data_IF_648408286596
#
_entry.id   IF_648408286596
#
_cell.length_a   1.000
_cell.length_b   1.000
_cell.length_c   1.000
_cell.angle_alpha   90.00
_cell.angle_beta   90.00
_cell.angle_gamma   90.00
#
_symmetry.space_group_name_H-M   'P 1'
#
loop_
_entity.id
_entity.type
_entity.pdbx_description
1 polymer ?
#
# COMPACT_ATOMS: atom_id res chain seq x y z
N UNK A 1 -13.55 -29.14 -22.00
CA UNK A 1 -12.34 -29.74 -21.04
C UNK A 1 -10.72 -29.41 -20.69
N UNK A 2 -10.97 -28.24 -22.23
CA UNK A 2 -9.68 -28.04 -22.47
C UNK A 2 -9.58 -26.47 -21.82
N UNK A 3 -10.17 -26.13 -21.67
CA UNK A 3 -10.42 -25.17 -20.73
C UNK A 3 -9.48 -24.73 -19.33
N UNK A 4 -9.76 -25.76 -18.60
CA UNK A 4 -9.52 -26.25 -17.39
C UNK A 4 -8.12 -26.36 -17.04
N UNK A 5 -7.48 -26.62 -18.24
CA UNK A 5 -6.04 -27.55 -17.88
C UNK A 5 -5.32 -26.19 -18.35
N UNK A 6 -5.28 -25.20 -19.26
CA UNK A 6 -4.57 -23.59 -19.63
C UNK A 6 -4.95 -22.87 -18.34
N UNK A 7 -6.01 -23.18 -17.34
CA UNK A 7 -5.91 -22.17 -16.20
C UNK A 7 -5.31 -22.61 -15.01
N UNK A 8 -4.98 -24.76 -14.85
CA UNK A 8 -3.99 -24.94 -13.90
C UNK A 8 -2.63 -24.44 -14.46
N UNK A 9 -2.31 -24.23 -15.65
CA UNK A 9 -1.23 -24.21 -16.03
C UNK A 9 -0.15 -22.95 -15.89
N UNK A 10 -1.68 -21.72 -15.62
CA UNK A 10 -0.87 -20.15 -15.58
C UNK A 10 -0.15 -20.06 -14.39
N UNK A 11 -1.48 -20.62 -13.19
CA UNK A 11 -1.36 -20.67 -11.66
C UNK A 11 0.38 -20.81 -11.41
N UNK A 12 1.26 -21.87 -11.77
CA UNK A 12 2.52 -21.66 -11.36
C UNK A 12 3.54 -20.64 -11.99
N UNK A 13 3.15 -20.35 -12.85
CA UNK A 13 4.05 -19.53 -14.48
C UNK A 13 3.46 -17.84 -13.48
N UNK A 14 2.53 -17.50 -13.43
CA UNK A 14 1.73 -16.08 -12.33
C UNK A 14 2.51 -16.44 -10.84
N UNK A 15 2.22 -16.92 -10.25
CA UNK A 15 3.15 -17.77 -9.06
C UNK A 15 4.76 -17.29 -9.10
N UNK A 16 5.17 -17.60 -10.22
CA UNK A 16 6.88 -17.65 -10.10
C UNK A 16 7.17 -16.21 -10.56
N UNK A 17 6.53 -15.68 -11.34
CA UNK A 17 6.32 -14.12 -12.02
C UNK A 17 6.10 -13.25 -11.42
N UNK A 18 5.38 -13.90 -10.22
CA UNK A 18 5.03 -12.71 -8.84
C UNK A 18 6.24 -12.39 -8.17
N UNK A 19 6.47 -13.62 -7.54
CA UNK A 19 7.95 -14.28 -6.77
C UNK A 19 8.91 -13.51 -6.93
N UNK A 20 9.23 -13.77 -8.43
CA UNK A 20 10.32 -12.91 -8.85
C UNK A 20 10.52 -11.51 -9.46
N UNK A 21 9.32 -11.36 -9.57
CA UNK A 21 9.13 -9.35 -10.02
C UNK A 21 9.24 -9.23 -8.52
N UNK A 22 8.77 -9.81 -7.37
CA UNK A 22 8.73 -9.41 -5.85
C UNK A 22 10.19 -9.31 -5.23
N UNK A 23 11.10 -10.19 -5.81
CA UNK A 23 11.91 -10.82 -5.64
C UNK A 23 12.91 -9.51 -6.04
N UNK A 24 13.18 -9.17 -7.29
CA UNK A 24 13.90 -8.07 -8.23
C UNK A 24 13.47 -6.60 -7.40
N UNK A 25 12.46 -6.65 -7.10
CA UNK A 25 11.99 -5.44 -6.37
C UNK A 25 12.61 -5.41 -4.99
N UNK A 26 12.32 -6.50 -4.63
CA UNK A 26 13.03 -6.43 -3.15
C UNK A 26 14.57 -6.34 -2.57
N UNK A 27 15.50 -6.82 -4.35
CA UNK A 27 16.77 -6.67 -4.46
C UNK A 27 17.11 -5.14 -4.90
N UNK A 28 16.43 -4.87 -5.47
CA UNK A 28 16.45 -2.89 -6.04
C UNK A 28 15.66 -2.10 -4.98
N UNK A 29 15.53 -2.53 -4.33
CA UNK A 29 14.67 -1.69 -2.73
C UNK A 29 15.57 -2.06 -2.03
N UNK A 30 16.10 -3.41 -1.43
CA UNK A 30 17.30 -2.90 -0.42
C UNK A 30 18.47 -2.54 -1.08
N UNK A 31 18.62 -2.67 -2.52
CA UNK A 31 19.79 -1.41 -2.89
C UNK A 31 19.78 -0.24 -2.74
N UNK A 32 18.49 0.47 -2.96
CA UNK A 32 18.09 1.55 -2.61
C UNK A 32 18.18 2.32 -0.98
N UNK A 33 17.85 1.31 -0.40
CA UNK A 33 17.46 1.11 0.97
C UNK A 33 18.77 1.16 1.46
N UNK A 34 19.92 0.22 1.02
CA UNK A 34 21.30 0.23 1.73
C UNK A 34 22.33 1.21 0.86
N UNK A 35 21.77 1.41 -0.36
CA UNK A 35 22.64 2.92 -0.65
C UNK A 35 21.91 4.25 -0.61
N UNK A 36 20.63 4.58 -0.32
CA UNK A 36 20.23 5.41 -0.08
C UNK A 36 20.07 5.33 1.54
N UNK A 37 20.82 6.40 2.43
CA UNK A 37 21.07 6.79 3.88
C UNK A 37 19.80 6.61 4.51
N UNK A 38 19.47 5.65 5.15
CA UNK A 38 18.79 4.62 5.98
C UNK A 38 17.93 6.16 6.66
N UNK A 39 16.58 6.36 6.65
CA UNK A 39 16.15 6.89 7.93
C UNK A 39 17.10 7.06 9.23
N UNK A 40 17.74 8.13 9.32
CA UNK A 40 18.84 8.05 10.57
C UNK A 40 17.60 7.38 12.03
N UNK A 41 17.54 6.35 12.45
CA UNK A 41 16.92 5.55 13.33
C UNK A 41 17.55 6.53 14.75
N UNK A 42 16.32 7.00 15.06
CA UNK A 42 16.67 7.73 16.42
C UNK A 42 16.30 6.82 17.47
N UNK A 43 17.87 6.47 18.30
CA UNK A 43 18.24 5.51 18.83
C UNK A 43 17.18 5.65 20.30
N UNK A 44 15.78 4.92 19.93
CA UNK A 44 14.96 4.89 21.66
C UNK A 44 15.36 3.74 22.50
N UNK A 45 14.95 3.67 23.54
CA UNK A 45 14.86 2.53 24.60
C UNK A 45 13.60 1.80 23.58
N UNK A 46 13.88 0.24 24.46
CA UNK A 46 13.15 -0.37 23.65
C UNK A 46 11.64 -0.59 23.61
N UNK A 47 11.32 -0.17 25.44
CA UNK A 47 10.05 -0.12 25.56
C UNK A 47 9.35 1.93 24.71
N UNK A 48 10.05 2.45 24.49
CA UNK A 48 9.13 3.71 24.00
C UNK A 48 9.09 3.44 21.92
N UNK A 49 9.94 2.56 21.80
CA UNK A 49 9.66 2.10 19.92
C UNK A 49 8.89 1.48 19.95
N UNK A 50 8.78 0.15 20.77
CA UNK A 50 7.62 -0.55 21.41
C UNK A 50 6.45 0.17 21.07
N UNK A 51 6.14 1.08 22.20
CA UNK A 51 5.03 1.82 21.87
C UNK A 51 4.70 3.04 21.39
N UNK A 52 5.84 3.41 20.72
CA UNK A 52 5.89 4.16 19.57
C UNK A 52 5.07 3.49 18.12
N UNK A 53 5.61 2.19 17.69
CA UNK A 53 5.16 1.52 16.57
C UNK A 53 3.77 0.89 17.19
N UNK A 54 3.51 0.32 18.14
CA UNK A 54 2.28 -0.04 18.25
C UNK A 54 0.73 1.15 18.51
N UNK A 55 1.31 2.19 19.09
CA UNK A 55 0.03 3.59 19.26
C UNK A 55 0.26 4.12 17.57
N UNK A 56 1.26 4.49 16.55
CA UNK A 56 1.10 4.50 15.31
C UNK A 56 0.16 3.56 14.38
N UNK A 57 0.53 2.33 15.36
CA UNK A 57 -0.14 1.41 13.96
C UNK A 57 -1.79 1.11 14.02
N UNK A 58 -2.35 1.62 15.12
CA UNK A 58 -3.63 1.01 15.75
C UNK A 58 -4.08 2.13 15.20
N UNK A 59 -3.40 3.53 15.50
CA UNK A 59 -3.97 4.59 15.13
C UNK A 59 -4.05 4.87 13.47
N UNK A 60 -3.24 4.40 12.74
CA UNK A 60 -3.37 4.58 11.29
C UNK A 60 -4.24 3.52 10.40
N UNK A 61 -4.23 2.22 11.64
CA UNK A 61 -5.22 1.00 11.06
C UNK A 61 -6.67 1.31 11.07
N UNK A 62 -6.87 1.94 12.62
CA UNK A 62 -8.33 2.47 12.66
C UNK A 62 -8.36 3.56 11.76
N UNK A 63 -7.97 4.56 11.49
CA UNK A 63 -8.13 5.61 10.50
C UNK A 63 -8.67 4.92 9.27
N UNK A 64 -7.67 4.08 8.63
CA UNK A 64 -8.10 3.21 7.09
C UNK A 64 -9.44 2.62 7.37
N UNK A 65 -9.37 2.11 8.51
CA UNK A 65 -10.98 1.49 8.57
C UNK A 65 -12.16 2.29 8.57
N UNK A 66 -11.96 3.18 9.65
CA UNK A 66 -12.96 4.48 9.39
C UNK A 66 -12.92 4.95 8.20
N UNK A 67 -12.08 5.82 7.33
CA UNK A 67 -12.58 6.26 6.32
C UNK A 67 -12.79 5.53 4.99
N UNK A 68 -12.96 3.86 5.25
CA UNK A 68 -13.62 2.90 4.17
C UNK A 68 -15.13 3.07 4.77
N UNK A 69 -15.28 3.01 6.40
CA UNK A 69 -16.68 2.83 6.41
C UNK A 69 -17.27 4.23 6.20
N UNK A 70 -16.71 5.21 6.19
CA UNK A 70 -17.18 5.96 6.17
C UNK A 70 -17.86 6.71 5.17
N UNK A 71 -17.28 6.38 4.08
CA UNK A 71 -17.08 6.80 2.52
C UNK A 71 -18.35 5.47 1.82
N UNK A 72 -18.35 4.05 2.35
CA UNK A 72 -18.97 3.52 2.40
C UNK A 72 -20.71 3.97 2.49
N UNK A 73 -20.74 4.09 3.77
CA UNK A 73 -21.90 4.67 4.60
C UNK A 73 -22.49 5.69 3.38
N UNK A 74 -21.58 7.12 2.94
CA UNK A 74 -21.78 8.01 1.85
C UNK A 74 -22.32 7.15 0.69
N UNK A 75 -21.40 6.33 0.30
CA UNK A 75 -21.99 5.91 -1.00
C UNK A 75 -23.35 4.85 -1.00
N UNK A 76 -23.82 4.70 0.12
CA UNK A 76 -25.02 4.31 0.23
C UNK A 76 -26.04 4.95 0.18
N UNK A 77 -26.14 6.12 1.02
CA UNK A 77 -26.88 7.32 1.18
C UNK A 77 -26.76 7.89 -0.02
N UNK A 78 -25.63 8.10 -0.80
CA UNK A 78 -25.74 8.91 -1.89
C UNK A 78 -26.06 8.41 -3.40
N UNK A 79 -26.45 7.02 -3.64
CA UNK A 79 -26.57 6.42 -4.65
C UNK A 79 -25.12 6.14 -5.44
N UNK A 80 -23.88 6.09 -4.95
CA UNK A 80 -22.44 6.46 -5.69
C UNK A 80 -22.24 5.01 -5.63
N UNK A 81 -21.68 4.74 -6.73
CA UNK A 81 -21.02 3.61 -6.95
C UNK A 81 -19.97 3.10 -5.49
N UNK A 82 -20.36 1.87 -5.14
CA UNK A 82 -18.94 1.64 -3.74
C UNK A 82 -17.66 1.56 -4.36
N UNK A 83 -16.74 2.26 -3.52
CA UNK A 83 -15.41 1.86 -4.14
C UNK A 83 -15.00 0.15 -3.34
N UNK A 84 -16.04 -0.38 -2.90
CA UNK A 84 -15.68 -1.75 -2.65
C UNK A 84 -16.41 -2.93 -3.78
N UNK A 85 -15.07 -3.32 -4.42
CA UNK A 85 -16.19 -4.27 -5.71
C UNK A 85 -16.23 -5.60 -4.61
N UNK A 86 -16.85 -6.46 -5.15
CA UNK A 86 -17.30 -7.58 -4.94
C UNK A 86 -16.20 -8.60 -5.70
N UNK A 87 -15.52 -9.63 -4.39
CA UNK A 87 -14.33 -10.00 -4.69
C UNK A 87 -14.58 -11.78 -4.92
N UNK A 88 -14.02 -12.41 -5.90
CA UNK A 88 -14.33 -14.14 -5.59
C UNK A 88 -13.13 -14.45 -5.52
N UNK A 89 -12.90 -15.09 -4.37
CA UNK A 89 -11.98 -15.86 -3.52
C UNK A 89 -11.64 -17.14 -4.24
N UNK A 90 -10.40 -17.60 -4.66
CA UNK A 90 -10.25 -18.82 -5.34
C UNK A 90 -10.38 -19.93 -4.73
N UNK A 91 -11.05 -20.97 -4.96
CA UNK A 91 -11.79 -21.97 -4.14
C UNK A 91 -10.35 -22.91 -3.75
N UNK A 92 -9.48 -23.06 -4.79
CA UNK A 92 -7.86 -24.04 -4.21
C UNK A 92 -7.14 -23.39 -3.32
N UNK A 93 -6.63 -23.94 -2.75
CA UNK A 93 -5.49 -23.85 -0.97
C UNK A 93 -4.39 -23.04 -1.69
N UNK A 94 -3.71 -23.73 -2.87
CA UNK A 94 -2.66 -22.91 -3.90
C UNK A 94 -3.51 -21.83 -4.09
N UNK A 95 -4.30 -21.48 -4.58
CA UNK A 95 -5.02 -19.94 -5.44
C UNK A 95 -5.54 -19.41 -3.94
N UNK A 96 -5.58 -19.53 -3.15
CA UNK A 96 -5.82 -18.70 -1.69
C UNK A 96 -4.35 -17.97 -1.41
N UNK A 97 -3.10 -18.99 -1.40
CA UNK A 97 -1.96 -18.38 -1.07
C UNK A 97 -0.85 -17.59 -2.34
N UNK A 98 -1.58 -17.70 -3.52
CA UNK A 98 -0.92 -16.93 -4.39
C UNK A 98 -1.75 -15.55 -4.39
N UNK A 99 -2.97 -15.49 -4.09
CA UNK A 99 -3.49 -14.35 -3.33
C UNK A 99 -3.31 -13.55 -2.81
N UNK A 100 -3.03 -14.59 -1.27
CA UNK A 100 -2.74 -13.59 -0.07
C UNK A 100 -0.79 -12.85 -0.65
N UNK A 101 0.06 -14.16 -1.07
CA UNK A 101 1.28 -13.39 -1.61
C UNK A 101 0.86 -12.32 -2.64
N UNK A 102 0.08 -12.56 -3.44
CA UNK A 102 -0.05 -11.20 -4.37
C UNK A 102 -0.40 -9.89 -3.49
N UNK A 103 -1.24 -9.70 -2.63
CA UNK A 103 -1.77 -8.76 -1.53
C UNK A 103 -0.59 -8.38 -0.73
N UNK A 104 0.02 -9.23 -0.88
CA UNK A 104 1.39 -8.88 0.52
C UNK A 104 2.58 -8.03 -0.82
N UNK A 105 2.28 -8.95 -1.86
CA UNK A 105 3.31 -8.37 -2.47
C UNK A 105 3.47 -6.77 -2.95
N UNK A 106 1.88 -6.46 -3.64
CA UNK A 106 1.23 -5.19 -4.49
C UNK A 106 1.45 -4.27 -3.08
N UNK A 107 1.14 -4.67 -1.59
CA UNK A 107 1.38 -3.68 -0.56
C UNK A 107 2.42 -3.26 -0.72
N UNK A 108 3.52 -4.10 -0.59
CA UNK A 108 4.77 -3.80 -0.50
C UNK A 108 5.82 -3.02 -1.64
N UNK A 109 5.54 -3.27 -2.68
CA UNK A 109 5.17 -2.20 -3.99
C UNK A 109 5.11 -1.08 -3.61
N UNK A 110 3.97 -0.62 -3.60
CA UNK A 110 3.01 0.35 -3.55
C UNK A 110 3.46 1.50 -2.10
N UNK A 111 4.08 0.91 -0.80
CA UNK A 111 4.71 1.39 0.18
C UNK A 111 6.11 2.20 -0.25
N UNK A 112 7.03 0.97 -0.96
CA UNK A 112 8.44 1.26 -1.72
C UNK A 112 8.20 2.25 -3.10
N UNK A 113 7.40 1.85 -3.94
CA UNK A 113 7.46 3.10 -4.72
C UNK A 113 6.59 4.60 -4.44
N UNK A 114 5.45 4.59 -3.85
CA UNK A 114 4.45 5.89 -3.32
C UNK A 114 5.01 6.95 -2.15
N UNK A 115 5.49 5.94 -1.04
CA UNK A 115 6.29 6.11 0.07
C UNK A 115 7.84 6.86 0.11
N UNK A 116 8.36 6.11 -0.72
CA UNK A 116 10.06 6.06 0.04
C UNK A 116 10.43 6.42 -1.77
N UNK A 117 10.49 5.92 -2.94
CA UNK A 117 11.26 6.21 -4.15
C UNK A 117 10.81 7.33 -4.59
N UNK A 118 9.28 7.42 -4.70
CA UNK A 118 8.80 8.74 -5.63
C UNK A 118 8.98 10.09 -4.98
N UNK A 119 8.60 10.24 -3.52
CA UNK A 119 8.74 11.69 -2.79
C UNK A 119 10.03 11.99 -3.50
N UNK A 120 11.17 11.28 -2.72
CA UNK A 120 12.68 11.64 -2.90
C UNK A 120 12.77 11.79 -4.17
N UNK A 121 13.03 10.63 -5.05
CA UNK A 121 13.16 10.82 -6.76
C UNK A 121 12.93 12.69 -7.21
N UNK A 122 11.29 12.80 -6.74
CA UNK A 122 11.23 13.97 -7.10
C UNK A 122 12.03 15.29 -6.43
N UNK A 123 12.25 15.24 -5.30
CA UNK A 123 12.67 16.15 -4.56
C UNK A 123 14.09 15.96 -4.87
N UNK A 124 15.14 14.88 -4.99
CA UNK A 124 16.30 15.32 -5.82
C UNK A 124 16.11 15.69 -7.52
N UNK A 125 15.39 15.32 -7.95
CA UNK A 125 15.19 16.19 -9.22
C UNK A 125 15.21 17.70 -9.38
N UNK A 126 13.59 17.66 -8.65
CA UNK A 126 13.37 19.13 -8.79
C UNK A 126 14.34 20.08 -7.96
N UNK A 127 15.04 19.50 -6.50
CA UNK A 127 16.15 20.44 -5.88
C UNK A 127 17.38 21.00 -6.77
N UNK A 128 17.51 20.10 -7.50
CA UNK A 128 19.10 20.90 -8.44
C UNK A 128 18.66 22.30 -9.39
N UNK A 129 17.12 21.86 -9.21
CA UNK A 129 16.94 23.49 -10.49
C UNK A 129 16.26 24.24 -9.66
N UNK A 130 15.44 23.98 -8.25
CA UNK A 130 14.54 25.43 -7.43
C UNK A 130 15.10 25.43 -5.94
N UNK A 131 16.26 24.85 -6.14
CA UNK A 131 16.97 24.55 -4.89
C UNK A 131 16.17 24.28 -3.46
N UNK A 132 16.57 23.28 -3.05
CA UNK A 132 16.04 22.58 -1.77
C UNK A 132 15.66 23.89 -0.81
N UNK A 133 13.87 22.84 0.06
CA UNK A 133 13.49 24.24 0.53
C UNK A 133 11.67 23.14 0.99
N UNK A 134 11.56 23.60 2.10
CA UNK A 134 9.93 22.82 2.64
C UNK A 134 8.75 22.53 1.95
N UNK A 135 8.70 23.69 1.56
CA UNK A 135 7.92 23.89 0.24
C UNK A 135 7.90 22.88 -0.76
N UNK A 136 8.98 22.93 -1.50
CA UNK A 136 9.07 21.95 -2.34
C UNK A 136 9.36 20.21 -1.94
N UNK A 137 9.54 20.10 -0.64
CA UNK A 137 9.05 18.46 -0.25
C UNK A 137 7.78 18.22 0.06
N UNK A 138 7.02 19.19 0.46
CA UNK A 138 5.75 18.99 0.28
C UNK A 138 5.13 19.00 -0.75
N UNK A 139 5.45 19.44 -1.53
CA UNK A 139 4.90 19.40 -2.92
C UNK A 139 5.06 18.20 -3.19
N UNK A 140 6.38 17.30 -3.40
CA UNK A 140 6.80 16.41 -3.68
C UNK A 140 5.91 15.24 -3.08
N UNK A 141 5.60 15.22 -1.84
CA UNK A 141 4.70 14.25 -1.35
C UNK A 141 3.53 14.00 -1.50
N UNK A 142 2.69 15.69 -1.92
CA UNK A 142 1.38 15.78 -2.71
C UNK A 142 1.59 14.66 -4.10
N UNK A 143 2.49 15.36 -4.65
CA UNK A 143 2.63 14.99 -6.06
C UNK A 143 2.45 13.39 -5.62
N UNK A 144 3.70 12.61 -5.40
CA UNK A 144 3.58 11.38 -4.92
C UNK A 144 2.04 10.57 -4.62
N UNK A 145 1.77 11.29 -3.22
CA UNK A 145 0.72 10.52 -3.16
C UNK A 145 -0.85 10.70 -3.94
N UNK A 146 -0.99 11.81 -4.58
CA UNK A 146 -1.85 12.09 -6.19
C UNK A 146 -1.44 11.37 -6.91
N UNK A 147 -0.52 10.53 -7.16
CA UNK A 147 -0.64 9.55 -7.99
C UNK A 147 -0.70 7.82 -7.66
N UNK A 148 -0.80 8.17 -6.50
CA UNK A 148 -0.71 6.87 -5.68
C UNK A 148 -2.77 6.71 -5.59
N UNK A 149 -2.88 7.65 -5.50
CA UNK A 149 -4.67 7.78 -5.32
C UNK A 149 -4.91 7.61 -6.33
N UNK A 150 -4.27 7.98 -7.79
CA UNK A 150 -4.88 8.14 -9.26
C UNK A 150 -4.82 6.68 -9.37
N UNK A 151 -3.88 5.89 -9.28
CA UNK A 151 -3.41 4.30 -9.36
C UNK A 151 -5.33 3.60 -8.57
N UNK A 152 -6.13 3.77 -7.94
CA UNK A 152 -7.44 3.52 -7.59
C UNK A 152 -8.50 4.16 -8.53
N UNK A 153 -8.19 4.58 -9.42
CA UNK A 153 -9.91 5.68 -10.39
C UNK A 153 -10.52 4.48 -10.57
N UNK A 154 -9.85 3.26 -10.98
CA UNK A 154 -10.78 1.88 -11.19
C UNK A 154 -11.60 1.27 -10.57
N UNK A 155 -11.35 1.59 -9.32
CA UNK A 155 -12.45 1.47 -7.86
C UNK A 155 -13.48 2.52 -8.22
N UNK A 156 -13.41 3.62 -8.97
CA UNK A 156 -14.57 4.81 -8.81
C UNK A 156 -14.18 6.23 -7.78
N UNK A 157 -15.03 7.13 -7.96
CA UNK A 157 -14.28 8.57 -7.22
C UNK A 157 -14.63 8.35 -5.69
N UNK A 158 -15.15 7.47 -5.44
CA UNK A 158 -15.26 6.97 -3.74
C UNK A 158 -13.52 6.03 -3.30
N UNK A 159 -13.26 5.11 -4.43
CA UNK A 159 -12.16 4.49 -3.92
C UNK A 159 -10.77 5.77 -4.50
N UNK A 160 -10.67 6.51 -5.22
CA UNK A 160 -9.60 7.63 -5.42
C UNK A 160 -9.75 8.57 -3.95
N UNK A 161 -10.68 8.60 -3.38
CA UNK A 161 -10.92 9.16 -2.32
C UNK A 161 -10.16 8.49 -1.19
N UNK A 162 -10.79 7.19 -1.02
CA UNK A 162 -10.53 6.42 0.08
C UNK A 162 -8.76 6.13 0.18
N UNK A 163 -8.21 5.89 -1.21
CA UNK A 163 -6.88 5.95 -1.73
C UNK A 163 -5.85 7.21 -1.05
N UNK A 164 -6.63 8.52 -1.48
CA UNK A 164 -6.22 9.70 -1.06
C UNK A 164 -5.93 9.98 0.55
N UNK A 165 -7.09 9.56 1.38
CA UNK A 165 -7.06 9.78 2.88
C UNK A 165 -6.34 8.68 3.31
N UNK A 166 -6.24 7.75 2.79
CA UNK A 166 -5.30 5.97 3.73
C UNK A 166 -3.90 6.26 3.70
N UNK A 167 -3.53 6.85 1.49
CA UNK A 167 -2.03 6.49 1.36
C UNK A 167 -1.81 8.19 2.59
N UNK A 168 -2.28 9.07 2.71
CA UNK A 168 -1.71 10.15 3.52
C UNK A 168 -1.59 10.16 4.95
N UNK A 169 -2.70 9.10 5.32
CA UNK A 169 -2.48 8.16 6.99
C UNK A 169 -1.33 7.26 6.70
N UNK A 170 -0.39 6.15 5.91
CA UNK A 170 0.06 5.71 6.00
C UNK A 170 1.86 6.27 5.80
N UNK A 171 1.60 7.50 4.51
CA UNK A 171 2.84 8.28 4.86
C UNK A 171 3.16 9.26 5.93
N UNK A 172 1.78 9.33 6.72
CA UNK A 172 2.24 10.14 8.19
C UNK A 172 2.17 8.94 9.49
N UNK A 173 2.19 7.97 9.11
CA UNK A 173 2.71 6.51 9.86
C UNK A 173 4.24 6.21 9.33
N UNK A 174 4.26 6.60 8.41
CA UNK A 174 5.89 6.15 8.09
C UNK A 174 7.02 7.01 8.43
N UNK A 175 6.18 8.58 8.71
CA UNK A 175 7.27 9.90 8.95
C UNK A 175 7.30 9.38 10.55
N UNK A 176 5.97 9.12 11.35
CA UNK A 176 6.04 9.14 12.56
C UNK A 176 7.06 7.82 13.29
N UNK A 177 6.94 6.82 12.52
CA UNK A 177 7.41 5.55 12.72
C UNK A 177 9.35 5.46 12.76
N UNK A 178 9.53 6.35 11.15
CA UNK A 178 10.44 6.20 10.57
C UNK A 178 11.09 4.85 10.16
N UNK A 179 9.73 4.18 9.46
CA UNK A 179 9.99 2.83 8.87
C UNK A 179 9.46 2.70 8.08
N UNK A 180 9.49 1.93 7.06
CA UNK A 180 8.71 1.63 5.81
C UNK A 180 8.02 -0.07 6.14
N UNK A 181 8.48 -1.13 6.95
CA UNK A 181 7.68 -1.87 7.79
C UNK A 181 6.48 -1.66 7.97
N UNK A 182 6.13 -0.74 9.27
CA UNK A 182 5.09 -0.60 9.84
C UNK A 182 4.18 -0.05 8.74
N UNK A 183 3.77 0.75 8.19
CA UNK A 183 2.99 1.11 6.90
C UNK A 183 2.77 0.25 6.08
N UNK A 184 3.92 -0.73 5.60
CA UNK A 184 3.41 -1.89 5.11
C UNK A 184 2.55 -2.93 5.37
N UNK A 185 3.00 -3.25 6.95
CA UNK A 185 2.04 -4.11 7.75
C UNK A 185 0.99 -3.58 7.63
N UNK A 186 0.48 -2.78 8.22
CA UNK A 186 -0.75 -2.05 8.12
C UNK A 186 -1.40 -2.22 7.03
N UNK A 187 -0.90 -1.57 5.68
CA UNK A 187 -1.60 -1.29 4.40
C UNK A 187 -1.98 -3.18 4.65
N UNK A 188 -0.99 -4.09 3.93
CA UNK A 188 -1.05 -5.23 4.09
C UNK A 188 -2.84 -6.45 4.86
N UNK A 189 -2.56 -5.37 6.16
CA UNK A 189 -3.40 -5.96 6.89
C UNK A 189 -5.30 -5.35 6.82
N UNK A 190 -4.93 -4.08 5.66
CA UNK A 190 -6.37 -3.49 5.84
C UNK A 190 -7.05 -4.20 4.56
N UNK A 191 -5.61 -4.20 3.54
CA UNK A 191 -6.09 -5.02 2.29
C UNK A 191 -6.89 -6.16 2.83
N UNK A 192 -6.37 -7.04 3.43
CA UNK A 192 -6.97 -8.46 4.01
C UNK A 192 -8.06 -8.45 4.24
N UNK A 193 -8.33 -7.31 5.54
CA UNK A 193 -9.59 -7.03 6.12
C UNK A 193 -10.46 -6.27 4.87
N UNK A 194 -10.50 -5.36 3.69
CA UNK A 194 -11.17 -4.97 3.04
C UNK A 194 -11.27 -5.96 1.97
N UNK A 195 -10.16 -7.25 1.39
CA UNK A 195 -10.72 -8.05 0.77
C UNK A 195 -12.06 -9.24 1.28
N UNK A 196 -11.78 -9.51 2.91
CA UNK A 196 -12.60 -10.48 3.55
C UNK A 196 -14.02 -9.82 3.21
N UNK A 197 -14.32 -8.54 3.78
CA UNK A 197 -15.50 -7.73 3.85
C UNK A 197 -16.04 -7.75 2.40
N UNK A 198 -15.09 -7.93 1.34
CA UNK A 198 -16.03 -7.81 -0.06
C UNK A 198 -16.29 -9.05 -0.27
N UNK A 199 -15.83 -10.17 0.07
CA UNK A 199 -15.88 -11.48 -0.31
C UNK A 199 -17.39 -12.06 -0.13
N UNK A 200 -18.32 -12.12 -1.18
CA UNK A 200 -19.79 -12.65 -1.34
C UNK A 200 -19.35 -14.38 -0.78
N UNK A 201 -19.80 -15.01 -0.04
CA UNK A 201 -20.03 -16.42 -0.16
C UNK A 201 -21.20 -16.71 -1.25
N UNK A 202 -20.63 -17.46 -2.18
CA UNK A 202 -22.20 -17.61 -3.21
C UNK A 202 -22.94 -18.73 -2.30
#
# INVERSE_FOLDING_TARGET
>A
MERQSEVVAQYPLSVFLTGALALLIYLFAVKGVVFGEPFEKVRRPFFESFYNYSSNSLVCFGFLCLCTALLEIIAYFSGIDSGIKNIVFPDSFLGKLNFLLGVIAAAFYEEVIYRFYLPRSFKEMLSKKFGDNPRLSLFCEGLALLLFSMGHLYLGILGFINALLCGAALRLCMIRTQSLWIPFIIHTLYNLLSFLIAWKVF
#
